data_IF_346090435906
#
_entry.id   IF_346090435906
#
_cell.length_a   1.000
_cell.length_b   1.000
_cell.length_c   1.000
_cell.angle_alpha   90.00
_cell.angle_beta   90.00
_cell.angle_gamma   90.00
#
_symmetry.space_group_name_H-M   'P 1'
#
loop_
_entity.id
_entity.type
_entity.pdbx_description
1 polymer ?
#
# COMPACT_ATOMS: atom_id res chain seq x y z
N UNK A 1 -1.20 17.08 -11.06
CA UNK A 1 -1.19 16.08 -12.35
C UNK A 1 -2.63 15.21 -11.35
N UNK A 2 -3.63 14.84 -12.12
CA UNK A 2 -4.50 14.40 -11.24
C UNK A 2 -5.33 13.42 -12.09
N UNK A 3 -4.31 11.94 -12.52
CA UNK A 3 -4.50 10.92 -12.61
C UNK A 3 -4.40 10.15 -12.40
N UNK A 4 -4.69 9.24 -10.81
CA UNK A 4 -4.31 8.29 -9.99
C UNK A 4 -4.30 6.79 -11.00
N UNK A 5 -5.33 6.67 -11.74
CA UNK A 5 -5.52 5.89 -12.86
C UNK A 5 -6.17 4.23 -12.22
N UNK A 6 -6.42 3.19 -12.48
CA UNK A 6 -6.04 2.25 -11.66
C UNK A 6 -4.91 1.97 -11.27
N UNK A 7 -4.71 0.77 -10.22
CA UNK A 7 -3.52 0.40 -10.03
C UNK A 7 -2.98 -1.07 -10.94
N UNK A 8 -1.39 -0.42 -11.69
CA UNK A 8 -1.34 -0.93 -12.58
C UNK A 8 -0.13 -2.28 -12.15
N UNK A 9 -1.18 -4.01 -11.90
CA UNK A 9 -0.69 -4.86 -10.92
C UNK A 9 0.48 -5.44 -12.02
N UNK A 10 1.08 -5.19 -13.21
CA UNK A 10 1.93 -5.39 -13.85
C UNK A 10 2.94 -4.57 -13.65
N UNK A 11 2.93 -3.46 -12.88
CA UNK A 11 4.15 -2.94 -12.79
C UNK A 11 4.44 -3.00 -10.76
N UNK A 12 3.29 -4.39 -10.35
CA UNK A 12 4.16 -3.90 -9.21
C UNK A 12 5.22 -4.82 -8.77
N UNK A 13 6.28 -4.84 -7.69
CA UNK A 13 6.97 -5.13 -7.60
C UNK A 13 6.91 -6.40 -6.15
N UNK A 14 7.75 -7.66 -6.88
CA UNK A 14 7.20 -8.84 -6.15
C UNK A 14 8.30 -8.25 -4.78
N UNK A 15 7.74 -8.27 -3.87
CA UNK A 15 8.44 -7.77 -2.14
C UNK A 15 8.71 -9.63 -1.44
N UNK A 16 8.14 -10.36 -2.00
CA UNK A 16 8.06 -11.68 -1.31
C UNK A 16 9.90 -11.73 -1.89
N UNK A 17 9.99 -11.99 -3.14
CA UNK A 17 11.03 -12.14 -3.82
C UNK A 17 12.60 -11.17 -3.30
N UNK A 18 11.78 -10.10 -3.28
CA UNK A 18 12.65 -8.45 -2.29
C UNK A 18 13.33 -9.29 -1.09
N UNK A 19 11.82 -9.74 -0.24
CA UNK A 19 12.34 -9.97 1.71
C UNK A 19 13.37 -11.11 0.67
N UNK A 20 12.67 -12.58 0.42
CA UNK A 20 13.81 -14.02 0.20
C UNK A 20 15.49 -13.23 0.12
N UNK A 21 15.94 -12.38 -0.40
CA UNK A 21 17.00 -11.55 -0.99
C UNK A 21 17.53 -10.61 0.47
N UNK A 22 16.97 -10.87 1.08
CA UNK A 22 17.28 -9.80 2.59
C UNK A 22 17.16 -8.37 2.19
N UNK A 23 16.14 -8.28 1.07
CA UNK A 23 16.38 -6.43 1.20
C UNK A 23 15.22 -6.31 2.32
N UNK A 24 15.63 -5.04 2.64
CA UNK A 24 14.13 -4.18 4.06
C UNK A 24 13.38 -3.59 2.95
N UNK A 25 12.16 -3.47 3.09
CA UNK A 25 10.88 -2.75 2.48
C UNK A 25 10.40 -1.56 3.61
N UNK A 26 10.04 -0.80 3.01
CA UNK A 26 9.06 0.17 4.04
C UNK A 26 7.96 0.03 3.49
N UNK A 27 7.18 -0.31 4.77
CA UNK A 27 5.41 0.14 4.77
C UNK A 27 4.69 1.47 4.56
N UNK A 28 4.30 1.26 3.98
CA UNK A 28 3.31 3.29 3.98
C UNK A 28 1.84 3.00 4.14
N UNK A 29 1.05 1.70 3.91
CA UNK A 29 -0.13 1.43 4.05
C UNK A 29 0.04 -0.29 4.59
N UNK A 30 -0.93 -0.28 6.00
CA UNK A 30 -1.38 -1.41 5.87
C UNK A 30 -2.78 -1.62 5.92
N UNK A 31 -3.31 -3.16 5.80
CA UNK A 31 -4.56 -3.09 5.87
C UNK A 31 -4.75 -4.82 5.99
N UNK A 32 -5.98 -5.16 6.76
CA UNK A 32 -6.52 -6.61 6.80
C UNK A 32 -6.56 -7.50 5.43
N UNK A 33 -5.41 -8.94 5.37
CA UNK A 33 -5.04 -9.08 4.28
C UNK A 33 -6.48 -9.68 3.78
N UNK A 34 -7.46 -10.53 4.88
CA UNK A 34 -8.59 -10.76 3.51
C UNK A 34 -9.47 -9.60 3.36
N UNK A 35 -9.14 -8.29 3.33
CA UNK A 35 -10.37 -7.10 2.57
C UNK A 35 -9.20 -7.04 1.54
N UNK A 36 -8.53 -7.94 0.47
CA UNK A 36 -8.03 -7.82 -0.66
C UNK A 36 -8.93 -8.21 -2.20
N UNK A 37 -8.88 -7.73 -2.63
CA UNK A 37 -9.26 -9.00 -4.35
C UNK A 37 -9.00 -9.47 -5.06
N UNK A 38 -9.33 -9.97 -5.80
CA UNK A 38 -8.92 -11.33 -6.56
C UNK A 38 -7.11 -11.00 -7.29
N UNK A 39 -6.61 -9.46 -7.11
CA UNK A 39 -5.31 -9.29 -7.60
C UNK A 39 -4.57 -9.02 -5.99
N UNK A 40 -4.87 -9.54 -4.80
CA UNK A 40 -4.44 -9.11 -4.16
C UNK A 40 -3.78 -7.30 -3.54
N UNK A 41 -4.77 -7.10 -4.15
CA UNK A 41 -4.37 -5.06 -3.48
C UNK A 41 -6.19 -4.94 -2.94
N UNK A 42 -5.94 -4.15 -1.62
CA UNK A 42 -6.99 -3.45 -0.57
C UNK A 42 -8.37 -3.69 -1.74
N UNK A 43 -9.55 -3.84 -1.16
CA UNK A 43 -10.57 -3.83 -2.17
C UNK A 43 -11.24 -2.42 -1.58
N UNK A 44 -10.99 -1.29 -0.58
CA UNK A 44 -11.31 0.03 -0.21
C UNK A 44 -11.22 1.03 -1.57
N UNK A 45 -11.88 1.73 -2.02
CA UNK A 45 -11.59 2.73 -3.13
C UNK A 45 -10.56 3.55 -2.17
N UNK A 46 -10.45 3.91 -1.20
CA UNK A 46 -9.50 4.99 -1.22
C UNK A 46 -7.89 4.59 -0.72
N UNK A 47 -7.46 3.05 -0.31
CA UNK A 47 -6.93 2.57 -0.40
C UNK A 47 -6.10 1.99 -1.79
N UNK A 48 -6.98 1.60 -2.68
CA UNK A 48 -6.80 1.89 -4.36
C UNK A 48 -6.36 3.19 -4.73
N UNK A 49 -6.93 4.32 -4.44
CA UNK A 49 -6.62 5.06 -5.22
C UNK A 49 -5.79 6.17 -4.46
N UNK A 50 -4.96 5.35 -3.52
CA UNK A 50 -3.74 6.15 -2.83
C UNK A 50 -2.85 5.28 -3.30
N UNK A 51 -2.96 4.16 -2.92
CA UNK A 51 -1.40 2.94 -4.18
C UNK A 51 -1.52 3.81 -5.71
N UNK A 52 -2.54 3.86 -5.95
CA UNK A 52 -2.35 4.13 -7.68
C UNK A 52 -1.65 5.48 -7.73
N UNK A 53 -1.94 6.64 -6.94
CA UNK A 53 -1.60 7.90 -7.07
C UNK A 53 0.20 7.23 -6.50
N UNK A 54 0.43 7.24 -5.52
CA UNK A 54 1.77 6.57 -5.14
C UNK A 54 2.69 5.92 -6.33
N UNK A 55 1.91 5.41 -6.84
CA UNK A 55 2.66 4.37 -8.43
C UNK A 55 2.40 5.27 -9.38
N UNK A 56 1.64 6.16 -9.68
CA UNK A 56 1.56 6.85 -10.89
C UNK A 56 2.42 8.48 -10.15
N UNK A 57 2.96 8.70 -9.26
CA UNK A 57 3.95 9.45 -9.06
C UNK A 57 5.20 9.13 -9.44
N UNK A 58 5.73 7.40 -10.05
CA UNK A 58 6.26 6.87 -10.48
C UNK A 58 7.38 6.08 -9.08
N UNK A 59 6.96 6.16 -8.09
CA UNK A 59 7.37 4.99 -6.82
C UNK A 59 6.92 3.78 -7.15
N UNK A 60 8.31 3.24 -7.13
CA UNK A 60 7.67 1.27 -7.47
C UNK A 60 7.38 0.72 -5.98
N UNK A 61 5.56 0.64 -5.90
CA UNK A 61 5.07 -0.11 -4.95
C UNK A 61 4.73 -1.92 -5.58
N UNK A 62 4.99 -2.25 -4.05
CA UNK A 62 4.55 -3.63 -4.29
C UNK A 62 3.59 -4.14 -3.09
N UNK A 63 2.90 -4.98 -3.66
CA UNK A 63 1.77 -5.79 -1.80
C UNK A 63 2.30 -6.99 -1.33
N UNK A 64 2.75 -6.80 -0.01
CA UNK A 64 3.18 -7.73 0.66
C UNK A 64 1.77 -8.89 1.56
N UNK A 65 1.58 -9.86 1.11
CA UNK A 65 0.21 -10.82 1.73
C UNK A 65 0.60 -11.34 3.20
N UNK A 66 1.93 -12.14 2.56
CA UNK A 66 2.53 -12.96 3.17
C UNK A 66 3.42 -12.59 4.38
N UNK A 67 2.84 -11.25 5.10
CA UNK A 67 3.56 -10.38 6.04
C UNK A 67 3.93 -11.23 7.61
N UNK A 68 4.59 -10.98 8.35
CA UNK A 68 5.21 -11.72 9.04
C UNK A 68 3.81 -11.62 10.33
N UNK A 69 2.83 -10.72 10.37
CA UNK A 69 1.77 -10.25 10.90
C UNK A 69 0.24 -11.22 10.41
N UNK A 70 -0.12 -11.68 11.25
CA UNK A 70 -1.04 -12.39 10.78
C UNK A 70 -2.18 -11.88 10.41
N UNK A 71 -3.23 -11.97 9.49
CA UNK A 71 -4.15 -11.52 9.42
C UNK A 71 -3.93 -9.81 8.44
N UNK A 72 -3.04 -9.36 8.62
CA UNK A 72 -2.10 -8.12 7.84
C UNK A 72 -1.39 -8.35 6.65
N UNK A 73 -2.01 -7.36 5.74
CA UNK A 73 -1.07 -6.91 4.50
C UNK A 73 -0.57 -5.44 4.42
N UNK A 74 0.32 -5.27 3.76
CA UNK A 74 1.03 -4.02 3.51
C UNK A 74 0.88 -3.71 2.18
N UNK A 75 1.09 -2.57 1.43
CA UNK A 75 1.82 -1.72 0.26
C UNK A 75 3.26 -0.94 1.29
N UNK A 76 4.21 -1.34 0.40
CA UNK A 76 5.50 -1.21 0.66
C UNK A 76 6.31 -0.96 -0.13
N UNK A 77 7.63 -0.47 0.05
CA UNK A 77 8.36 0.04 -1.59
C UNK A 77 9.64 -0.48 -0.75
N UNK A 78 10.41 -0.63 -1.95
CA UNK A 78 12.17 -1.03 -1.23
C UNK A 78 12.83 0.29 -0.43
N UNK A 79 13.26 -0.10 0.69
CA UNK A 79 14.03 0.90 1.28
C UNK A 79 15.14 2.26 0.77
N UNK A 80 15.76 1.75 -0.58
CA UNK A 80 16.75 2.61 -1.31
C UNK A 80 15.36 3.58 -2.28
N UNK A 81 13.94 3.58 -2.08
CA UNK A 81 12.77 4.45 -2.45
C UNK A 81 12.69 5.02 -1.65
N UNK A 82 12.50 4.94 -0.27
CA UNK A 82 11.79 6.04 0.88
C UNK A 82 12.01 6.89 0.27
N UNK A 83 13.24 8.03 0.03
CA UNK A 83 13.22 9.61 0.00
C UNK A 83 12.21 9.50 -1.44
N UNK A 84 11.97 9.22 -2.51
CA UNK A 84 11.29 8.98 -3.72
C UNK A 84 9.96 8.93 -2.89
N UNK A 85 9.60 7.83 -2.20
CA UNK A 85 8.19 7.89 -1.43
C UNK A 85 7.63 9.14 -0.99
N UNK A 86 8.48 9.89 -0.20
CA UNK A 86 8.53 11.18 0.89
C UNK A 86 7.86 12.34 -0.17
N UNK A 87 9.10 12.42 -0.90
CA UNK A 87 8.73 13.62 -1.91
C UNK A 87 7.77 13.44 -3.01
N UNK A 88 7.19 12.26 -3.13
CA UNK A 88 5.97 12.10 -3.85
C UNK A 88 5.15 12.37 -3.19
N UNK A 89 4.98 11.47 -1.67
CA UNK A 89 3.31 12.08 -1.07
C UNK A 89 3.72 13.41 -0.97
N UNK A 90 4.36 14.01 -0.56
CA UNK A 90 4.60 15.53 -0.26
C UNK A 90 3.86 16.28 -1.76
N UNK A 91 4.35 15.73 -2.80
CA UNK A 91 3.72 16.16 -3.92
C UNK A 91 2.33 15.93 -4.34
N UNK A 92 1.99 14.76 -3.88
CA UNK A 92 0.37 14.57 -3.79
C UNK A 92 -0.38 15.42 -2.59
N UNK A 93 -0.77 16.56 -2.89
CA UNK A 93 -1.20 17.72 -1.80
C UNK A 93 -2.50 17.56 -1.57
N UNK A 94 -3.23 16.41 -1.87
CA UNK A 94 -4.82 15.81 -1.93
C UNK A 94 -4.57 14.74 -0.44
N UNK A 95 -3.17 14.54 -0.24
CA UNK A 95 -3.15 13.26 1.13
C UNK A 95 -2.69 13.89 2.26
N UNK A 96 -3.20 14.14 3.00
CA UNK A 96 -2.49 14.06 4.55
C UNK A 96 -1.71 13.98 4.83
N UNK A 97 -0.46 14.58 5.66
CA UNK A 97 0.76 13.57 6.17
C UNK A 97 0.46 12.14 6.89
N UNK A 98 -0.91 12.15 7.68
CA UNK A 98 -1.55 11.15 8.68
C UNK A 98 -2.21 10.57 7.56
N UNK A 99 -2.71 10.65 6.45
CA UNK A 99 -4.07 10.23 5.69
C UNK A 99 -3.78 8.72 5.43
N UNK A 100 -2.41 8.11 5.15
CA UNK A 100 -2.00 6.86 5.55
C UNK A 100 -2.33 5.65 7.20
N UNK A 101 -2.12 6.74 8.08
CA UNK A 101 -2.35 6.09 9.23
C UNK A 101 -3.91 5.85 9.45
N UNK A 102 -4.65 6.72 9.11
CA UNK A 102 -6.00 6.91 9.44
C UNK A 102 -6.62 6.11 8.67
N UNK A 103 -6.50 5.70 7.38
CA UNK A 103 -6.70 4.75 6.28
C UNK A 103 -6.59 3.37 6.71
N UNK A 104 -5.14 3.28 7.44
CA UNK A 104 -4.59 2.07 7.93
C UNK A 104 -5.75 1.39 8.88
N UNK A 105 -5.94 2.73 10.04
CA UNK A 105 -7.06 2.29 11.09
C UNK A 105 -8.30 1.89 10.92
N UNK A 106 -9.16 2.90 9.67
CA UNK A 106 -10.27 3.03 9.67
C UNK A 106 -10.50 1.31 9.05
N UNK A 107 -9.48 1.21 7.80
CA UNK A 107 -9.58 -0.32 7.24
C UNK A 107 -9.82 -1.68 8.60
N UNK A 108 -8.87 -1.60 9.48
CA UNK A 108 -9.09 -2.02 10.60
C UNK A 108 -9.98 -2.27 11.22
N UNK A 109 -10.28 -1.07 11.68
CA UNK A 109 -12.16 -1.12 12.31
C UNK A 109 -13.01 -1.73 11.43
N UNK A 110 -13.27 -0.99 10.41
CA UNK A 110 -14.14 -2.08 9.16
C UNK A 110 -14.07 -3.22 8.86
N UNK A 111 -13.23 -3.85 9.59
CA UNK A 111 -13.10 -5.28 9.14
C UNK A 111 -13.48 -5.78 10.65
N UNK A 112 -13.14 -4.95 11.90
CA UNK A 112 -13.17 -5.43 13.39
C UNK A 112 -14.96 -5.56 13.25
N UNK A 113 -15.79 -5.21 12.45
CA UNK A 113 -17.62 -4.77 12.81
C UNK A 113 -18.07 -5.46 11.81
N UNK A 114 -17.61 -6.66 11.13
CA UNK A 114 -17.91 -7.33 10.45
C UNK A 114 -17.95 -9.09 11.37
N UNK A 115 -17.67 -9.38 12.46
CA UNK A 115 -18.07 -10.06 13.27
C UNK A 115 -19.46 -9.80 14.39
N UNK A 116 -20.36 -10.97 13.78
CA UNK A 116 -21.56 -11.14 14.28
C UNK A 116 -20.93 -12.16 15.51
#
# INVERSE_FOLDING_TARGET
>A
MDYAGPIDLDALIDLDALADRGASHWTFLAFPSHSVNEHGVPSDPAAQRYIAAVQSAGVPVGIWRNSPVDGTAYAAVAHDTIPQLHSSIERLSQFSESFAADLSERLFRGSSAGGT
#
